data_IF_910233785484
#
_entry.id   IF_910233785484
#
_cell.length_a   1.000
_cell.length_b   1.000
_cell.length_c   1.000
_cell.angle_alpha   90.00
_cell.angle_beta   90.00
_cell.angle_gamma   90.00
#
_symmetry.space_group_name_H-M   'P 1'
#
loop_
_entity.id
_entity.type
_entity.pdbx_description
1 polymer ?
#
# COMPACT_ATOMS: atom_id res chain seq x y z
N UNK A 1 -99.33 -5.47 36.65
CA UNK A 1 -99.37 -5.57 35.26
C UNK A 1 -98.12 -3.90 34.57
N UNK A 2 -97.39 -4.69 33.62
CA UNK A 2 -97.00 -5.56 33.11
C UNK A 2 -95.37 -6.20 33.05
N UNK A 3 -94.87 -7.31 33.46
CA UNK A 3 -93.63 -7.48 33.83
C UNK A 3 -92.83 -7.73 31.78
N UNK A 4 -92.30 -6.74 31.27
CA UNK A 4 -92.01 -7.03 29.99
C UNK A 4 -90.75 -8.48 30.30
N UNK A 5 -91.22 -9.57 30.11
CA UNK A 5 -90.67 -10.28 29.69
C UNK A 5 -89.86 -10.68 28.50
N UNK A 6 -88.40 -10.42 29.12
CA UNK A 6 -87.30 -10.20 27.79
C UNK A 6 -87.36 -11.99 27.05
N UNK A 7 -87.82 -12.03 26.07
CA UNK A 7 -87.56 -13.39 25.29
C UNK A 7 -86.50 -13.42 24.61
N UNK A 8 -86.38 -14.82 25.20
CA UNK A 8 -85.33 -15.83 24.63
C UNK A 8 -84.19 -15.29 22.89
N UNK A 9 -85.25 -15.12 22.54
CA UNK A 9 -84.45 -14.81 21.50
C UNK A 9 -83.42 -13.29 20.98
N UNK A 10 -83.96 -12.14 22.39
CA UNK A 10 -82.87 -10.37 22.50
C UNK A 10 -81.64 -11.29 23.12
N UNK A 11 -81.80 -12.33 23.82
CA UNK A 11 -80.52 -12.59 24.84
C UNK A 11 -79.42 -13.35 23.91
N UNK A 12 -80.02 -13.90 23.05
CA UNK A 12 -79.31 -14.65 22.02
C UNK A 12 -78.49 -13.80 21.01
N UNK A 13 -79.53 -12.91 20.45
CA UNK A 13 -78.77 -11.52 19.88
C UNK A 13 -77.69 -10.88 20.62
N UNK A 14 -77.77 -10.53 21.57
CA UNK A 14 -76.75 -9.32 22.22
C UNK A 14 -75.42 -10.29 22.61
N UNK A 15 -76.05 -11.28 23.03
CA UNK A 15 -74.30 -12.61 23.35
C UNK A 15 -73.69 -12.75 21.74
N UNK A 16 -74.65 -13.00 21.01
CA UNK A 16 -74.41 -13.04 19.62
C UNK A 16 -73.49 -12.06 18.79
N UNK A 17 -73.86 -10.90 19.18
CA UNK A 17 -72.96 -9.86 18.46
C UNK A 17 -71.81 -8.93 19.02
N UNK A 18 -71.82 -9.89 20.80
CA UNK A 18 -70.67 -9.19 21.73
C UNK A 18 -69.39 -10.41 21.28
N UNK A 19 -70.25 -11.79 21.22
CA UNK A 19 -68.73 -12.88 20.47
C UNK A 19 -67.99 -12.50 18.84
N UNK A 20 -69.52 -11.58 18.15
CA UNK A 20 -68.43 -11.08 17.02
C UNK A 20 -67.55 -9.94 16.85
N UNK A 21 -67.81 -8.79 17.71
CA UNK A 21 -67.07 -8.03 18.35
C UNK A 21 -65.77 -8.00 19.12
N UNK A 22 -65.84 -9.33 19.82
CA UNK A 22 -64.76 -9.81 20.16
C UNK A 22 -63.60 -10.69 19.49
N UNK A 23 -64.03 -11.33 18.49
CA UNK A 23 -63.41 -12.08 17.12
C UNK A 23 -62.99 -11.12 15.85
N UNK A 24 -63.16 -10.06 15.76
CA UNK A 24 -63.35 -9.11 15.09
C UNK A 24 -61.75 -8.18 15.37
N UNK A 25 -62.22 -7.58 16.59
CA UNK A 25 -60.96 -6.72 17.21
C UNK A 25 -59.59 -7.39 17.70
N UNK A 26 -59.96 -8.75 17.37
CA UNK A 26 -58.65 -9.38 17.57
C UNK A 26 -58.02 -10.25 16.51
N UNK A 27 -58.51 -9.93 15.45
CA UNK A 27 -58.05 -10.79 13.81
C UNK A 27 -57.76 -9.28 13.81
N UNK A 28 -57.93 -8.07 13.98
CA UNK A 28 -57.50 -6.84 13.37
C UNK A 28 -56.28 -6.66 13.99
N UNK A 29 -56.37 -6.77 14.98
CA UNK A 29 -54.93 -6.36 15.83
C UNK A 29 -53.73 -7.10 15.43
N UNK A 30 -53.54 -8.38 15.33
CA UNK A 30 -53.19 -9.89 14.79
C UNK A 30 -52.61 -9.09 12.92
N UNK A 31 -53.40 -8.78 13.14
CA UNK A 31 -53.03 -8.00 11.31
C UNK A 31 -52.05 -6.95 11.45
N UNK A 32 -52.45 -5.90 11.96
CA UNK A 32 -51.57 -4.60 11.80
C UNK A 32 -50.21 -5.07 12.87
N UNK A 33 -50.43 -6.00 14.14
CA UNK A 33 -49.13 -6.51 14.62
C UNK A 33 -47.95 -7.51 13.37
N UNK A 34 -48.52 -7.79 12.63
CA UNK A 34 -48.16 -8.64 11.41
C UNK A 34 -47.68 -7.80 10.13
N UNK A 35 -48.24 -6.70 9.98
CA UNK A 35 -47.86 -5.65 9.40
C UNK A 35 -46.69 -4.63 9.96
N UNK A 36 -46.36 -4.30 11.11
CA UNK A 36 -45.36 -3.61 11.74
C UNK A 36 -43.98 -4.28 11.53
N UNK A 37 -44.68 -6.09 11.92
CA UNK A 37 -42.97 -6.97 11.70
C UNK A 37 -42.81 -6.95 10.87
N UNK A 38 -43.60 -7.37 9.35
CA UNK A 38 -42.93 -7.40 8.19
C UNK A 38 -42.10 -6.03 7.83
N UNK A 39 -42.97 -4.42 8.47
CA UNK A 39 -42.40 -3.34 8.24
C UNK A 39 -40.80 -3.28 8.90
N UNK A 40 -40.70 -3.92 10.15
CA UNK A 40 -39.59 -3.51 10.94
C UNK A 40 -38.39 -4.75 10.33
N UNK A 41 -39.05 -5.70 10.09
CA UNK A 41 -37.86 -6.59 8.92
C UNK A 41 -37.48 -6.44 7.71
N UNK A 42 -38.16 -5.48 6.98
CA UNK A 42 -37.73 -4.85 5.81
C UNK A 42 -36.90 -3.64 6.17
N UNK A 43 -37.07 -3.26 7.01
CA UNK A 43 -36.28 -2.16 7.43
C UNK A 43 -34.95 -3.04 8.02
N UNK A 44 -34.76 -3.65 8.65
CA UNK A 44 -33.75 -4.46 9.08
C UNK A 44 -32.69 -4.91 7.80
N UNK A 45 -33.51 -5.81 7.22
CA UNK A 45 -33.03 -6.24 5.35
C UNK A 45 -32.02 -4.75 4.95
N UNK A 46 -33.06 -3.78 4.92
CA UNK A 46 -32.46 -2.29 3.91
C UNK A 46 -31.01 -2.25 4.89
N UNK A 47 -30.68 -2.04 6.11
CA UNK A 47 -30.27 -1.79 7.00
C UNK A 47 -28.86 -2.41 7.44
N UNK A 48 -29.15 -4.14 6.61
CA UNK A 48 -27.97 -4.82 6.37
C UNK A 48 -27.58 -4.30 5.36
N UNK A 49 -28.28 -4.71 4.29
CA UNK A 49 -27.95 -4.40 2.62
C UNK A 49 -26.47 -3.32 2.48
N UNK A 50 -27.21 -1.93 3.31
CA UNK A 50 -26.28 -0.79 3.11
C UNK A 50 -25.15 -1.11 4.02
N UNK A 51 -24.92 -1.41 5.30
CA UNK A 51 -23.73 -1.97 6.30
C UNK A 51 -23.03 -2.93 4.94
N UNK A 52 -23.67 -3.66 4.43
CA UNK A 52 -23.00 -4.72 3.77
C UNK A 52 -22.05 -3.78 2.36
N UNK A 53 -22.74 -2.78 1.06
CA UNK A 53 -22.66 -2.11 0.74
C UNK A 53 -21.71 -1.15 0.99
N UNK A 54 -21.87 -0.72 2.21
CA UNK A 54 -20.44 0.59 2.56
C UNK A 54 -18.83 -0.39 3.55
N UNK A 55 -19.52 -1.72 3.84
CA UNK A 55 -18.36 -2.58 4.26
C UNK A 55 -17.40 -3.33 2.79
N UNK A 56 -18.15 -3.25 1.62
CA UNK A 56 -17.68 -3.31 0.30
C UNK A 56 -17.25 -2.54 -0.31
N UNK A 57 -17.58 -1.26 -0.13
CA UNK A 57 -16.94 0.03 -0.16
C UNK A 57 -15.68 0.86 0.34
N UNK A 58 -15.57 0.20 1.57
CA UNK A 58 -14.66 0.31 2.60
C UNK A 58 -13.44 -0.76 1.75
N UNK A 59 -13.86 -1.49 1.90
CA UNK A 59 -12.56 -2.61 1.45
C UNK A 59 -12.34 -2.31 -0.05
N UNK A 60 -13.03 -1.68 -1.00
CA UNK A 60 -12.26 -1.28 -2.28
C UNK A 60 -11.54 -0.40 -2.00
N UNK A 61 -11.82 0.63 -1.37
CA UNK A 61 -10.82 1.99 -1.08
C UNK A 61 -9.42 1.32 -0.20
N UNK A 62 -9.20 0.45 0.27
CA UNK A 62 -8.40 -0.36 0.65
C UNK A 62 -7.48 -0.58 -0.29
N UNK A 63 -7.61 -0.79 -1.95
CA UNK A 63 -7.16 -1.56 -2.80
C UNK A 63 -6.45 -0.13 -3.52
N UNK A 64 -6.46 0.81 -3.37
CA UNK A 64 -5.50 2.35 -4.22
C UNK A 64 -4.23 1.75 -3.63
N UNK A 65 -3.76 0.84 -3.97
CA UNK A 65 -1.89 0.99 -3.83
C UNK A 65 -1.53 2.19 -3.87
N UNK A 66 0.11 2.82 -3.43
CA UNK A 66 0.85 3.83 -3.95
C UNK A 66 1.37 3.17 -5.32
N UNK A 67 0.73 3.77 -6.57
CA UNK A 67 2.02 3.36 -7.58
C UNK A 67 3.26 4.69 -7.41
N UNK A 68 4.59 4.15 -7.61
CA UNK A 68 5.48 4.72 -6.79
C UNK A 68 6.37 5.08 -8.11
N UNK A 69 6.30 6.49 -8.51
CA UNK A 69 6.66 7.08 -9.79
C UNK A 69 8.48 6.37 -9.84
N UNK A 70 8.60 5.81 -9.48
CA UNK A 70 10.23 5.22 -9.45
C UNK A 70 10.15 4.10 -10.71
N UNK A 71 10.95 4.41 -11.70
CA UNK A 71 11.56 3.39 -12.50
C UNK A 71 12.21 2.29 -12.24
N UNK A 72 12.83 2.41 -11.14
CA UNK A 72 13.79 1.06 -10.33
C UNK A 72 13.79 1.80 -8.96
N UNK A 73 13.46 1.15 -8.11
CA UNK A 73 13.38 0.83 -6.47
C UNK A 73 13.83 -0.01 -5.71
N UNK A 74 14.98 -0.75 -6.00
CA UNK A 74 15.98 -1.96 -5.68
C UNK A 74 16.90 -1.74 -5.13
N UNK A 75 17.00 -3.06 -3.71
CA UNK A 75 17.96 -3.04 -3.18
C UNK A 75 18.29 -4.30 -2.92
N UNK A 76 19.59 -4.66 -3.35
CA UNK A 76 20.33 -6.42 -2.72
C UNK A 76 21.33 -6.62 -1.71
N UNK A 77 21.24 -7.55 -0.43
CA UNK A 77 21.82 -7.51 0.50
C UNK A 77 22.80 -8.59 0.30
N UNK A 78 23.65 -7.80 0.85
CA UNK A 78 25.42 -8.12 0.50
C UNK A 78 26.03 -9.08 1.73
N UNK A 79 25.77 -10.23 1.34
CA UNK A 79 26.14 -11.57 1.55
C UNK A 79 27.72 -11.22 2.98
N UNK A 80 26.76 -11.72 3.87
CA UNK A 80 28.35 -11.47 5.08
C UNK A 80 28.98 -10.28 5.15
N UNK A 81 28.16 -9.22 4.54
CA UNK A 81 28.72 -8.04 4.94
C UNK A 81 29.73 -7.15 4.15
N UNK A 82 30.45 -8.67 3.33
CA UNK A 82 31.44 -7.61 2.85
C UNK A 82 31.30 -8.07 1.34
N UNK A 83 31.30 -6.47 0.91
CA UNK A 83 31.39 -6.41 -0.50
C UNK A 83 32.52 -6.58 -1.73
N UNK A 84 32.40 -7.68 -2.21
CA UNK A 84 33.58 -7.94 -3.12
C UNK A 84 33.94 -6.71 -4.54
N UNK A 85 34.83 -6.70 -4.67
CA UNK A 85 34.84 -6.24 -5.91
C UNK A 85 34.89 -6.51 -7.22
N UNK A 86 35.07 -7.81 -7.13
CA UNK A 86 34.50 -8.79 -8.37
C UNK A 86 33.02 -8.91 -8.79
N UNK A 87 32.12 -8.69 -7.41
CA UNK A 87 30.54 -8.99 -7.44
C UNK A 87 30.19 -7.67 -7.57
N UNK A 88 29.62 -7.28 -8.78
CA UNK A 88 29.11 -6.17 -8.88
C UNK A 88 27.75 -6.38 -8.41
N UNK A 89 26.62 -5.24 -8.35
CA UNK A 89 25.23 -5.41 -8.44
C UNK A 89 24.52 -4.46 -9.25
N UNK A 90 23.97 -5.38 -10.21
CA UNK A 90 23.41 -5.29 -11.33
C UNK A 90 21.36 -4.76 -10.86
N UNK A 91 21.15 -4.18 -11.75
CA UNK A 91 19.53 -4.03 -12.05
C UNK A 91 19.63 -4.02 -13.38
N UNK A 92 18.33 -4.25 -13.93
CA UNK A 92 17.64 -4.33 -15.08
C UNK A 92 16.55 -3.41 -15.31
N UNK A 93 16.03 -2.55 -16.19
CA UNK A 93 14.63 -2.02 -16.47
C UNK A 93 14.16 -1.97 -17.68
N UNK A 94 12.98 -2.16 -18.11
CA UNK A 94 12.86 -1.81 -19.63
C UNK A 94 12.02 0.08 -19.67
N UNK A 95 12.44 0.79 -20.23
CA UNK A 95 12.79 1.89 -20.63
C UNK A 95 11.91 1.92 -22.06
N UNK A 96 10.72 3.07 -22.12
CA UNK A 96 9.91 3.22 -23.18
C UNK A 96 9.79 4.44 -23.46
N UNK A 97 9.50 5.21 -22.53
CA UNK A 97 9.27 7.05 -22.55
C UNK A 97 11.16 7.52 -22.78
N UNK A 98 11.70 8.33 -23.18
CA UNK A 98 12.80 8.78 -23.75
C UNK A 98 13.34 10.35 -22.91
N UNK A 99 11.50 10.66 -22.89
CA UNK A 99 11.19 12.36 -22.75
C UNK A 99 11.16 12.60 -21.01
N UNK A 100 11.12 11.40 -20.34
CA UNK A 100 10.95 11.93 -19.27
C UNK A 100 12.66 11.71 -18.60
N UNK A 101 12.01 13.09 -17.38
CA UNK A 101 13.50 13.22 -17.19
C UNK A 101 13.74 12.56 -15.55
N UNK A 102 14.70 11.79 -15.05
CA UNK A 102 14.51 10.92 -13.80
C UNK A 102 16.43 11.09 -13.06
N UNK A 103 16.11 11.12 -11.57
CA UNK A 103 16.83 11.30 -10.57
C UNK A 103 17.38 9.79 -10.07
N UNK A 104 19.17 9.99 -10.31
CA UNK A 104 18.95 8.79 -9.41
C UNK A 104 19.95 9.08 -8.17
N UNK A 105 20.00 7.59 -7.76
CA UNK A 105 20.13 7.43 -5.86
C UNK A 105 20.70 5.92 -6.08
N UNK A 106 21.64 6.17 -5.02
CA UNK A 106 22.45 4.91 -5.08
C UNK A 106 21.92 4.85 -3.74
N UNK A 107 21.17 4.01 -2.87
CA UNK A 107 20.96 3.46 -1.71
C UNK A 107 22.02 2.39 -0.72
N UNK A 108 22.30 2.78 0.25
CA UNK A 108 23.24 2.42 1.20
C UNK A 108 22.97 1.63 2.81
N UNK A 109 22.94 0.82 2.90
CA UNK A 109 23.29 0.63 4.35
C UNK A 109 24.48 -0.05 4.68
N UNK A 110 24.72 0.55 5.63
CA UNK A 110 26.35 0.34 6.28
C UNK A 110 26.35 0.39 7.60
N UNK A 111 27.46 -0.71 8.37
CA UNK A 111 27.67 -0.26 9.65
C UNK A 111 28.06 0.73 10.29
N UNK A 112 28.79 1.16 11.39
CA UNK A 112 29.05 2.06 12.77
C UNK A 112 30.75 2.31 12.15
N UNK A 113 30.83 0.50 12.36
CA UNK A 113 32.21 0.43 11.93
C UNK A 113 32.91 0.05 10.56
N UNK A 114 32.18 0.39 9.78
CA UNK A 114 32.73 0.81 7.99
C UNK A 114 34.18 2.12 8.29
N UNK A 115 34.92 1.80 8.01
CA UNK A 115 36.53 1.82 7.90
C UNK A 115 36.39 3.85 7.29
N UNK A 116 35.61 4.03 6.36
CA UNK A 116 35.74 4.86 5.68
C UNK A 116 34.77 5.88 5.55
N UNK A 117 35.43 7.26 5.26
CA UNK A 117 34.12 8.38 5.64
C UNK A 117 33.51 8.79 4.57
N UNK A 118 34.20 7.82 3.44
CA UNK A 118 33.19 7.77 1.75
C UNK A 118 33.54 6.61 1.39
N UNK A 119 32.46 6.32 0.22
CA UNK A 119 32.51 4.66 -0.27
C UNK A 119 32.60 5.78 -2.25
N UNK A 120 33.56 4.94 -3.01
CA UNK A 120 33.45 5.41 -4.32
C UNK A 120 32.72 4.66 -4.71
N UNK A 121 31.40 4.52 -6.22
CA UNK A 121 31.39 3.58 -6.90
C UNK A 121 31.51 3.54 -8.51
N UNK A 122 31.78 3.02 -8.73
CA UNK A 122 31.46 2.65 -10.53
C UNK A 122 30.12 2.28 -10.52
N UNK A 123 29.63 3.27 -11.01
CA UNK A 123 28.27 3.06 -12.22
C UNK A 123 28.59 2.72 -13.71
N UNK A 124 27.91 1.59 -13.95
CA UNK A 124 28.00 1.12 -15.17
C UNK A 124 26.27 1.02 -15.77
N UNK A 125 26.60 1.95 -16.66
CA UNK A 125 25.18 2.01 -17.39
C UNK A 125 25.14 1.24 -18.90
N UNK A 126 25.06 -0.07 -19.24
CA UNK A 126 24.48 -0.98 -20.47
C UNK A 126 23.36 -0.33 -21.32
N UNK A 127 23.65 0.09 -22.06
CA UNK A 127 22.71 0.69 -23.07
C UNK A 127 22.01 -0.02 -24.19
N UNK A 128 20.61 -0.07 -24.67
CA UNK A 128 19.97 -1.17 -25.47
C UNK A 128 20.87 -1.68 -26.73
N UNK A 129 21.85 -0.79 -26.81
CA UNK A 129 22.99 -0.96 -28.08
C UNK A 129 23.70 -1.52 -27.86
N UNK A 130 24.11 -2.28 -26.76
CA UNK A 130 25.27 -3.17 -26.37
C UNK A 130 26.26 -2.07 -25.81
N UNK A 131 26.14 -1.29 -25.99
CA UNK A 131 27.39 0.29 -25.50
C UNK A 131 27.33 -0.02 -24.45
N UNK A 132 28.20 0.54 -23.17
CA UNK A 132 28.36 1.30 -22.03
C UNK A 132 28.84 2.23 -21.83
N UNK A 133 28.57 3.22 -20.77
CA UNK A 133 29.54 4.50 -20.03
C UNK A 133 29.77 3.55 -18.75
N UNK A 134 30.59 4.02 -17.79
CA UNK A 134 31.24 4.46 -16.57
C UNK A 134 31.18 5.53 -15.91
N UNK A 135 30.17 6.06 -15.04
CA UNK A 135 30.66 7.02 -14.24
C UNK A 135 31.21 6.49 -12.65
N UNK A 136 31.82 7.52 -12.13
CA UNK A 136 32.89 7.26 -10.90
C UNK A 136 32.05 8.18 -9.86
N UNK A 137 31.28 7.92 -8.56
CA UNK A 137 30.78 8.44 -7.66
C UNK A 137 31.12 8.30 -6.40
N UNK A 138 31.63 9.85 -6.28
CA UNK A 138 31.53 9.83 -4.38
C UNK A 138 30.82 9.82 -3.67
N UNK A 139 30.38 8.84 -2.93
CA UNK A 139 29.69 8.62 -1.89
C UNK A 139 29.78 9.03 -0.43
N UNK A 140 29.73 10.27 -0.11
CA UNK A 140 29.67 10.97 1.57
C UNK A 140 29.27 10.16 2.62
N UNK A 141 29.84 9.71 3.48
CA UNK A 141 29.01 8.54 4.20
C UNK A 141 29.51 8.89 6.31
N UNK A 142 29.94 10.01 5.95
CA UNK A 142 30.49 10.44 6.98
C UNK A 142 30.83 12.33 6.88
N UNK A 143 30.75 12.77 7.70
CA UNK A 143 31.17 14.41 7.91
C UNK A 143 32.59 14.55 8.33
N UNK A 144 33.35 15.43 7.87
CA UNK A 144 34.54 15.92 8.15
C UNK A 144 35.18 15.20 9.40
N UNK A 145 34.44 15.49 10.51
CA UNK A 145 34.46 15.43 12.10
C UNK A 145 34.34 14.20 13.00
N UNK A 146 33.85 13.08 11.44
CA UNK A 146 33.65 11.97 11.74
C UNK A 146 32.18 11.64 11.70
N UNK A 147 31.27 12.14 12.12
CA UNK A 147 30.05 12.22 12.29
C UNK A 147 29.29 11.27 11.05
N UNK A 148 28.80 10.50 11.27
CA UNK A 148 28.12 9.68 10.07
C UNK A 148 26.60 10.32 9.57
N UNK A 149 26.83 10.19 8.21
CA UNK A 149 25.88 10.60 7.62
C UNK A 149 24.74 9.17 7.88
N UNK A 150 23.33 9.63 7.16
CA UNK A 150 22.30 9.02 7.10
C UNK A 150 21.28 8.82 8.59
N UNK A 151 20.38 7.99 8.45
CA UNK A 151 19.40 7.37 9.40
C UNK A 151 19.36 6.43 9.62
N UNK A 152 19.02 5.47 10.92
CA UNK A 152 19.05 4.40 11.03
C UNK A 152 19.13 3.83 12.60
N UNK A 153 18.59 2.60 13.08
CA UNK A 153 18.35 2.11 14.40
C UNK A 153 20.26 1.23 15.13
N UNK A 154 20.40 2.03 15.89
CA UNK A 154 21.81 1.55 16.39
C UNK A 154 22.87 2.12 15.82
N UNK A 155 23.51 1.02 15.06
CA UNK A 155 25.04 0.98 14.52
C UNK A 155 24.79 0.88 12.98
N UNK A 156 23.29 0.83 12.42
CA UNK A 156 23.23 0.51 11.21
C UNK A 156 22.74 2.06 10.89
N UNK A 157 23.15 2.12 9.62
CA UNK A 157 22.83 3.92 8.96
C UNK A 157 22.35 3.34 7.57
N UNK A 158 21.45 4.30 7.26
CA UNK A 158 20.65 4.11 5.93
C UNK A 158 20.75 5.27 4.99
N UNK A 159 21.87 5.22 3.96
CA UNK A 159 22.07 6.59 2.92
C UNK A 159 21.73 6.51 1.89
N UNK A 160 20.74 7.62 1.24
CA UNK A 160 20.34 7.83 0.09
C UNK A 160 21.65 8.94 -0.56
N UNK A 161 21.93 8.86 -1.64
CA UNK A 161 23.35 9.37 -1.97
C UNK A 161 22.95 9.92 -3.83
N UNK A 162 22.17 11.21 -3.87
CA UNK A 162 21.87 11.44 -5.40
C UNK A 162 23.07 11.51 -5.91
N UNK A 163 23.22 11.25 -7.46
CA UNK A 163 24.41 11.39 -7.81
C UNK A 163 24.40 11.56 -9.45
N UNK A 164 22.92 11.47 -9.70
CA UNK A 164 22.35 12.06 -11.47
C UNK A 164 21.46 13.18 -11.70
N UNK A 165 21.13 14.61 -11.39
CA UNK A 165 19.45 15.08 -11.24
C UNK A 165 19.08 15.28 -12.77
N UNK A 166 17.66 15.33 -13.26
CA UNK A 166 17.02 15.32 -14.38
C UNK A 166 17.83 15.14 -15.75
N UNK A 167 18.02 13.82 -15.42
CA UNK A 167 18.79 12.96 -16.62
C UNK A 167 17.83 12.31 -17.35
N UNK A 168 17.87 12.31 -18.80
CA UNK A 168 16.92 11.31 -19.42
C UNK A 168 17.67 10.07 -20.25
N UNK A 169 16.75 8.64 -20.57
CA UNK A 169 17.12 7.58 -20.99
C UNK A 169 17.24 7.98 -23.21
N UNK A 170 18.07 8.21 -23.36
CA UNK A 170 18.75 8.63 -24.94
C UNK A 170 18.13 7.45 -25.89
N UNK A 171 17.80 6.06 -25.45
CA UNK A 171 17.37 5.58 -26.12
C UNK A 171 15.99 4.43 -25.77
N UNK A 172 14.79 3.93 -26.28
CA UNK A 172 14.14 2.78 -25.79
C UNK A 172 14.44 1.70 -25.81
N UNK A 173 14.18 0.66 -24.63
CA UNK A 173 14.81 -0.41 -24.53
C UNK A 173 15.41 -1.10 -23.25
N UNK A 174 15.75 -2.10 -23.27
CA UNK A 174 16.44 -2.78 -21.90
C UNK A 174 17.84 -2.17 -21.53
N UNK A 175 17.68 -1.75 -20.54
CA UNK A 175 18.94 -1.08 -20.09
C UNK A 175 19.91 -2.15 -18.56
N UNK A 176 20.49 -2.54 -18.40
CA UNK A 176 21.44 -3.62 -17.28
C UNK A 176 22.49 -1.85 -16.68
N UNK A 177 22.09 -1.56 -15.29
CA UNK A 177 23.02 -0.93 -14.26
C UNK A 177 23.78 -1.63 -13.22
N UNK A 178 24.72 -0.91 -13.18
CA UNK A 178 25.59 -1.78 -12.60
C UNK A 178 26.38 -1.17 -11.61
N UNK A 179 26.52 -1.20 -10.51
CA UNK A 179 27.64 -0.53 -9.03
C UNK A 179 28.21 -1.71 -8.43
N UNK A 180 29.25 -0.91 -8.75
CA UNK A 180 30.78 -1.96 -8.11
C UNK A 180 31.63 -0.65 -7.70
N UNK A 181 32.10 -1.36 -6.39
CA UNK A 181 32.85 -0.40 -5.48
C UNK A 181 34.20 0.03 -5.66
N UNK A 182 34.42 1.22 -6.15
CA UNK A 182 35.84 1.97 -6.76
C UNK A 182 37.32 1.66 -5.32
N UNK A 183 36.82 1.18 -4.01
CA UNK A 183 37.75 0.72 -3.29
C UNK A 183 39.04 0.57 -3.37
N UNK A 184 40.10 0.89 -2.50
CA UNK A 184 41.53 -0.06 -2.53
C UNK A 184 41.69 -1.23 -2.70
N UNK A 185 40.72 -1.79 -1.60
CA UNK A 185 40.68 -2.59 -0.80
C UNK A 185 39.79 -3.74 -2.07
N UNK A 186 40.36 -5.35 -2.18
CA UNK A 186 39.23 -6.40 -2.92
C UNK A 186 38.07 -6.85 -2.24
N UNK A 187 37.91 -6.38 -1.42
CA UNK A 187 37.13 -6.81 -0.28
C UNK A 187 36.67 -4.96 0.63
N UNK A 188 35.37 -5.16 0.77
CA UNK A 188 35.02 -3.79 1.64
C UNK A 188 34.08 -4.41 3.12
N UNK A 189 33.96 -3.97 3.95
CA UNK A 189 32.93 -5.00 5.44
C UNK A 189 32.21 -3.55 5.59
N UNK A 190 31.41 -4.41 6.38
CA UNK A 190 29.98 -3.36 7.33
C UNK A 190 29.47 -2.56 5.84
N UNK A 191 29.16 -3.58 4.75
CA UNK A 191 28.57 -3.02 3.81
C UNK A 191 27.08 -3.88 4.08
N UNK A 192 26.15 -3.98 4.17
CA UNK A 192 24.57 -4.83 4.62
C UNK A 192 23.85 -5.12 3.24
N UNK A 193 23.34 -3.58 2.20
CA UNK A 193 22.36 -3.31 1.30
C UNK A 193 22.98 -1.94 0.87
N UNK A 194 23.05 -2.68 -0.52
CA UNK A 194 23.85 -1.62 -2.08
C UNK A 194 21.95 -1.84 -3.00
N UNK A 195 21.93 -0.80 -2.86
CA UNK A 195 20.37 -0.40 -3.95
C UNK A 195 20.56 0.84 -4.88
N UNK A 196 20.00 0.98 -6.01
CA UNK A 196 19.14 1.90 -6.86
C UNK A 196 17.84 2.22 -6.54
N UNK A 197 17.85 3.10 -6.42
CA UNK A 197 16.46 4.28 -6.95
C UNK A 197 16.49 5.30 -8.37
N UNK A 198 16.00 5.19 -9.27
CA UNK A 198 15.98 5.83 -10.28
C UNK A 198 14.47 6.43 -10.19
N UNK A 199 14.02 7.73 -9.45
CA UNK A 199 12.99 8.15 -9.38
C UNK A 199 12.57 9.49 -10.56
N UNK A 200 10.99 8.72 -11.30
CA UNK A 200 11.23 9.68 -12.12
C UNK A 200 10.48 11.51 -11.54
N UNK A 201 11.16 12.36 -12.94
CA UNK A 201 10.46 13.76 -12.33
C UNK A 201 9.75 14.23 -12.75
N UNK A 202 8.42 14.62 -12.39
CA UNK A 202 7.69 15.33 -12.65
C UNK A 202 8.06 17.00 -12.82
N UNK A 203 8.13 17.35 -13.56
CA UNK A 203 7.99 18.68 -14.50
C UNK A 203 6.54 19.30 -14.46
#
# INVERSE_FOLDING_TARGET
MFLARMTLPDLIEKVAINGRRKGSRSQEGKTETNRALRARKSREKKVKMRVRLAVICVSILGLMGCESDALINETKEIIGSTWAYDQPVSFTTEVSDTLATHNFYIQLRHGGDYKYQNLIVFFRTYYPNNTFITDTVDCPLAETDGKWKGSGLGDILDNRIVFKINQTFPQAGTYNLELQHGMRSDSIHEIYDVGLLVHQTNN
#
